data_IF_772179640480
#
_entry.id   IF_772179640480
#
_cell.length_a   1.000
_cell.length_b   1.000
_cell.length_c   1.000
_cell.angle_alpha   90.00
_cell.angle_beta   90.00
_cell.angle_gamma   90.00
#
_symmetry.space_group_name_H-M   'P 1'
#
loop_
_entity.id
_entity.type
_entity.pdbx_description
1 polymer ?
#
# COMPACT_ATOMS: atom_id res chain seq x y z
N UNK A 1 -17.90 -22.77 -41.52
CA UNK A 1 -17.18 -21.86 -41.10
C UNK A 1 -17.19 -20.97 -39.73
N UNK A 2 -18.92 -21.29 -39.14
CA UNK A 2 -19.33 -20.10 -37.80
C UNK A 2 -18.64 -20.76 -36.29
N UNK A 3 -17.61 -21.71 -36.32
CA UNK A 3 -17.57 -22.13 -34.86
C UNK A 3 -15.94 -21.29 -34.50
N UNK A 4 -15.54 -21.08 -35.28
CA UNK A 4 -13.77 -20.38 -35.62
C UNK A 4 -13.83 -19.03 -34.70
N UNK A 5 -14.91 -18.58 -34.80
CA UNK A 5 -15.50 -16.77 -34.67
C UNK A 5 -15.88 -16.33 -33.48
N UNK A 6 -16.69 -18.25 -32.84
CA UNK A 6 -16.70 -18.06 -31.18
C UNK A 6 -15.73 -18.04 -30.10
N UNK A 7 -14.75 -19.13 -30.56
CA UNK A 7 -14.01 -19.42 -29.89
C UNK A 7 -12.77 -18.03 -29.47
N UNK A 8 -12.68 -17.48 -30.75
CA UNK A 8 -12.18 -15.88 -30.66
C UNK A 8 -12.60 -15.02 -29.67
N UNK A 9 -13.73 -14.86 -29.51
CA UNK A 9 -14.55 -13.82 -28.83
C UNK A 9 -14.71 -14.60 -27.16
N UNK A 10 -14.59 -15.76 -26.83
CA UNK A 10 -14.67 -15.93 -26.00
C UNK A 10 -13.23 -15.57 -24.78
N UNK A 11 -12.00 -16.01 -25.88
CA UNK A 11 -10.67 -15.74 -25.21
C UNK A 11 -10.49 -13.93 -25.31
N UNK A 12 -11.45 -13.14 -25.86
CA UNK A 12 -10.73 -11.71 -25.59
C UNK A 12 -11.55 -11.61 -24.54
N UNK A 13 -12.60 -12.02 -24.02
CA UNK A 13 -13.69 -11.63 -22.93
C UNK A 13 -12.87 -12.11 -21.51
N UNK A 14 -12.20 -12.80 -21.82
CA UNK A 14 -11.53 -13.58 -20.89
C UNK A 14 -9.91 -12.67 -20.15
N UNK A 15 -9.77 -12.23 -21.55
CA UNK A 15 -8.63 -11.20 -21.01
C UNK A 15 -9.42 -10.00 -20.63
N UNK A 16 -10.04 -9.45 -20.51
CA UNK A 16 -10.98 -8.37 -20.02
C UNK A 16 -11.34 -8.22 -18.51
N UNK A 17 -11.91 -9.53 -18.36
CA UNK A 17 -11.90 -9.79 -16.66
C UNK A 17 -11.21 -9.74 -16.11
N UNK A 18 -9.79 -10.17 -16.13
CA UNK A 18 -8.70 -9.75 -15.49
C UNK A 18 -8.22 -8.36 -15.47
N UNK A 19 -8.76 -7.46 -16.18
CA UNK A 19 -7.96 -6.12 -16.00
C UNK A 19 -8.91 -5.80 -15.03
N UNK A 20 -9.37 -6.30 -13.38
CA UNK A 20 -9.54 -5.53 -12.48
C UNK A 20 -8.55 -5.02 -11.24
N UNK A 21 -7.49 -4.30 -11.44
CA UNK A 21 -6.70 -3.95 -10.96
C UNK A 21 -7.63 -2.95 -9.74
N UNK A 22 -7.96 -3.28 -8.56
CA UNK A 22 -8.50 -2.11 -7.65
C UNK A 22 -7.66 -0.65 -7.15
N UNK A 23 -7.50 0.08 -8.06
CA UNK A 23 -6.75 1.23 -8.30
C UNK A 23 -7.57 1.90 -7.23
N UNK A 24 -7.94 2.32 -6.37
CA UNK A 24 -8.70 3.02 -5.78
C UNK A 24 -8.43 3.84 -4.40
N UNK A 25 -8.25 4.87 -3.96
CA UNK A 25 -7.98 5.16 -2.65
C UNK A 25 -9.08 4.55 -1.72
N UNK A 26 -8.87 4.25 -0.83
CA UNK A 26 -9.59 3.94 0.64
C UNK A 26 -10.89 5.29 0.46
N UNK A 27 -11.95 4.12 0.88
CA UNK A 27 -13.24 5.55 1.36
C UNK A 27 -13.16 5.85 2.48
N UNK A 28 -13.69 7.10 2.52
CA UNK A 28 -13.23 7.67 3.86
C UNK A 28 -13.88 6.95 5.12
N UNK A 29 -15.31 6.57 4.72
CA UNK A 29 -16.24 5.37 6.05
C UNK A 29 -14.93 4.11 6.08
N UNK A 30 -14.44 4.43 5.22
CA UNK A 30 -13.32 2.53 5.67
C UNK A 30 -12.20 3.20 6.44
N UNK A 31 -11.70 4.28 6.31
CA UNK A 31 -10.31 4.62 7.46
C UNK A 31 -10.65 3.63 8.77
N UNK A 32 -9.28 2.93 8.92
CA UNK A 32 -9.09 2.41 10.34
C UNK A 32 -9.33 3.31 11.43
N UNK A 33 -9.16 4.60 11.31
CA UNK A 33 -9.26 5.16 12.51
C UNK A 33 -8.13 5.22 13.64
N UNK A 34 -6.83 5.08 12.63
CA UNK A 34 -5.20 5.26 13.32
C UNK A 34 -5.14 6.50 13.75
N UNK A 35 -5.50 7.57 12.69
CA UNK A 35 -5.45 8.71 13.00
C UNK A 35 -6.85 9.66 13.18
N UNK A 36 -6.72 10.74 13.99
CA UNK A 36 -7.64 11.58 14.62
C UNK A 36 -8.22 12.32 13.26
N UNK A 37 -7.41 12.59 12.44
CA UNK A 37 -8.32 13.58 11.50
C UNK A 37 -7.14 12.97 10.07
N UNK A 38 -7.88 12.61 8.97
CA UNK A 38 -7.76 12.42 7.68
C UNK A 38 -7.81 13.43 6.54
N UNK A 39 -8.35 14.79 7.44
CA UNK A 39 -8.44 15.55 5.94
C UNK A 39 -7.34 16.63 5.50
N UNK A 40 -6.01 16.36 6.32
CA UNK A 40 -4.73 16.72 5.64
C UNK A 40 -4.14 15.94 4.42
N UNK A 41 -5.00 14.45 4.64
CA UNK A 41 -4.33 13.65 3.41
C UNK A 41 -4.53 13.83 2.00
N UNK A 42 -3.67 13.69 1.38
CA UNK A 42 -3.59 14.71 -0.14
C UNK A 42 -3.17 13.19 -1.21
N UNK A 43 -3.87 12.93 -2.36
CA UNK A 43 -3.74 11.88 -3.15
C UNK A 43 -2.53 12.51 -3.65
N UNK A 44 -1.93 11.35 -3.96
CA UNK A 44 -0.74 11.40 -4.62
C UNK A 44 -0.53 10.19 -5.10
N UNK A 45 0.64 10.13 -6.76
CA UNK A 45 1.09 8.56 -7.06
C UNK A 45 2.62 8.06 -6.18
N UNK A 46 2.21 6.91 -6.36
CA UNK A 46 3.60 5.92 -5.89
C UNK A 46 4.58 5.75 -7.22
N UNK A 47 5.79 5.39 -6.64
CA UNK A 47 6.40 4.82 -7.24
C UNK A 47 6.41 3.54 -8.58
N UNK A 48 4.80 2.75 -7.99
CA UNK A 48 4.19 1.87 -9.04
C UNK A 48 3.38 2.88 -9.49
N UNK A 49 2.75 3.85 -9.75
CA UNK A 49 1.49 4.22 -10.27
C UNK A 49 0.45 4.10 -9.90
N UNK A 50 0.29 3.63 -8.84
CA UNK A 50 -0.81 3.80 -7.90
C UNK A 50 -1.58 4.94 -7.18
N UNK A 51 -2.59 5.33 -6.99
CA UNK A 51 -2.77 6.55 -6.28
C UNK A 51 -2.50 5.95 -4.45
N UNK A 52 -2.16 6.78 -3.43
CA UNK A 52 -2.20 6.47 -2.37
C UNK A 52 -2.14 8.08 -1.48
N UNK A 53 -2.86 7.99 -0.77
CA UNK A 53 -2.74 9.00 0.15
C UNK A 53 -1.65 9.29 1.06
N UNK A 54 -1.15 10.77 1.16
CA UNK A 54 -0.07 11.25 1.60
C UNK A 54 -0.39 12.29 2.28
N UNK A 55 0.37 12.38 3.90
CA UNK A 55 0.46 13.75 4.18
C UNK A 55 1.68 15.02 3.70
N UNK A 56 2.07 15.61 3.60
CA UNK A 56 3.39 16.33 3.76
C UNK A 56 2.79 17.69 4.79
N UNK A 57 3.82 18.04 5.44
CA UNK A 57 4.01 19.48 6.32
C UNK A 57 3.92 20.31 4.88
N UNK A 58 3.52 21.42 5.13
CA UNK A 58 3.39 22.49 4.21
C UNK A 58 4.67 23.24 3.96
N UNK A 59 5.50 23.46 5.12
CA UNK A 59 7.09 23.79 4.91
C UNK A 59 7.74 23.03 5.07
N UNK A 60 8.07 21.84 4.61
CA UNK A 60 8.57 20.57 4.17
C UNK A 60 9.63 20.70 3.40
N UNK A 61 10.79 21.47 3.54
CA UNK A 61 11.91 21.40 2.99
C UNK A 61 12.96 20.37 3.34
N UNK A 62 13.59 19.57 2.50
CA UNK A 62 14.38 18.74 2.61
C UNK A 62 15.76 19.05 2.88
N UNK A 63 16.28 20.04 2.54
CA UNK A 63 17.82 20.73 2.83
C UNK A 63 17.43 20.87 4.25
N UNK A 64 16.79 21.01 5.02
CA UNK A 64 16.78 21.37 6.41
C UNK A 64 16.82 20.38 7.23
N UNK A 65 17.06 18.59 6.63
CA UNK A 65 16.80 17.69 7.59
C UNK A 65 17.96 16.82 7.16
N UNK A 66 18.70 16.07 7.87
CA UNK A 66 20.44 15.95 7.85
C UNK A 66 19.88 13.63 7.70
N UNK A 67 18.87 13.56 8.67
CA UNK A 67 18.67 12.28 9.17
C UNK A 67 17.09 11.40 8.72
N UNK A 68 16.76 10.59 9.00
CA UNK A 68 15.37 9.77 8.81
C UNK A 68 15.07 9.27 10.37
N UNK A 69 14.23 9.57 10.33
CA UNK A 69 13.36 8.86 11.69
C UNK A 69 12.76 7.86 11.58
N UNK A 70 12.90 6.30 11.41
CA UNK A 70 12.23 5.66 11.36
C UNK A 70 11.61 4.78 12.53
N UNK A 71 10.23 4.61 12.18
CA UNK A 71 8.78 3.99 13.30
C UNK A 71 8.69 2.68 13.07
N UNK A 72 8.76 1.48 13.72
CA UNK A 72 8.36 0.26 13.24
C UNK A 72 6.75 0.23 12.39
N UNK A 73 6.10 -0.03 11.75
CA UNK A 73 5.00 -0.65 11.28
C UNK A 73 4.37 -1.38 12.53
N UNK A 74 3.28 -1.40 12.97
CA UNK A 74 2.29 -2.06 13.84
C UNK A 74 0.83 -2.03 13.24
N UNK A 75 0.06 -2.92 13.80
CA UNK A 75 -1.20 -3.24 12.93
C UNK A 75 -2.05 -2.72 14.21
N UNK A 76 -3.04 -2.22 13.66
CA UNK A 76 -4.07 -1.07 13.61
C UNK A 76 -5.55 -1.35 13.15
N UNK A 77 -6.78 -2.01 13.54
CA UNK A 77 -6.77 -2.14 15.05
C UNK A 77 -5.74 -3.41 15.76
N UNK A 78 -5.54 -3.94 16.53
CA UNK A 78 -5.04 -5.16 16.48
C UNK A 78 -5.53 -6.29 16.21
N UNK A 79 -4.94 -7.32 15.27
CA UNK A 79 -5.72 -8.20 15.16
C UNK A 79 -5.63 -9.53 15.90
N UNK A 80 -6.68 -10.10 15.47
CA UNK A 80 -6.74 -11.37 16.65
C UNK A 80 -6.41 -12.33 15.61
N UNK A 81 -5.91 -13.00 16.24
CA UNK A 81 -5.28 -14.56 14.96
C UNK A 81 -6.49 -15.48 15.40
N UNK A 82 -6.37 -15.72 14.30
CA UNK A 82 -7.67 -16.79 13.45
C UNK A 82 -7.06 -18.43 13.13
N UNK A 83 -7.73 -19.08 12.95
CA UNK A 83 -7.72 -20.50 12.33
C UNK A 83 -6.95 -19.99 11.10
N UNK A 84 -7.46 -19.09 9.91
CA UNK A 84 -6.47 -18.84 8.74
C UNK A 84 -5.14 -17.98 8.65
N UNK A 85 -5.55 -16.81 9.55
CA UNK A 85 -3.90 -16.30 10.11
C UNK A 85 -3.43 -16.42 11.42
N UNK A 86 -2.60 -17.38 11.63
CA UNK A 86 -2.43 -17.61 13.02
C UNK A 86 -1.35 -16.22 13.80
N UNK A 87 -1.38 -16.16 14.66
CA UNK A 87 -0.06 -15.17 15.46
C UNK A 87 0.82 -15.66 14.30
N UNK A 88 1.50 -16.41 14.23
CA UNK A 88 3.02 -17.00 14.21
C UNK A 88 3.30 -15.96 12.37
N UNK A 89 1.78 -15.99 12.14
CA UNK A 89 1.89 -15.46 10.41
C UNK A 89 1.88 -13.97 10.52
N UNK A 90 1.29 -13.56 11.17
CA UNK A 90 1.53 -11.62 11.97
C UNK A 90 2.66 -11.71 12.02
N UNK A 91 3.33 -11.80 13.14
CA UNK A 91 4.66 -11.92 13.41
C UNK A 91 5.41 -11.57 12.50
N UNK A 92 5.40 -12.98 11.07
CA UNK A 92 6.47 -13.20 10.26
C UNK A 92 6.15 -12.14 8.97
N UNK A 93 5.03 -11.73 9.10
CA UNK A 93 4.34 -10.11 7.97
C UNK A 93 4.63 -9.16 8.47
N UNK A 94 4.66 -8.66 9.85
CA UNK A 94 5.17 -8.30 10.80
C UNK A 94 6.76 -7.58 10.40
N UNK A 95 7.08 -8.54 11.13
CA UNK A 95 8.76 -9.01 11.60
C UNK A 95 9.29 -8.69 9.47
N UNK A 96 9.02 -8.91 8.90
CA UNK A 96 9.18 -8.98 7.01
C UNK A 96 8.76 -7.41 7.14
N UNK A 97 7.80 -7.12 6.97
CA UNK A 97 7.59 -5.47 6.75
C UNK A 97 8.45 -4.62 7.19
N UNK A 98 8.64 -4.58 9.00
CA UNK A 98 9.70 -3.91 9.29
C UNK A 98 10.96 -3.95 8.86
N UNK A 99 11.59 -5.28 8.49
CA UNK A 99 12.97 -5.35 8.09
C UNK A 99 13.55 -4.67 7.03
N UNK A 100 12.57 -4.86 5.86
CA UNK A 100 12.44 -4.23 4.52
C UNK A 100 12.34 -2.78 4.51
N UNK A 101 11.29 -2.36 5.69
CA UNK A 101 11.28 -0.99 5.25
C UNK A 101 12.32 -0.20 5.93
N UNK A 102 12.69 -0.72 7.41
CA UNK A 102 13.81 -0.37 7.73
C UNK A 102 15.00 -0.17 7.28
N UNK A 103 15.41 -1.29 6.40
CA UNK A 103 16.59 -1.00 5.25
C UNK A 103 16.41 -0.15 3.95
N UNK A 104 15.07 -0.28 3.84
CA UNK A 104 14.64 1.10 2.73
C UNK A 104 15.17 2.43 3.27
N UNK A 105 14.51 2.37 4.77
CA UNK A 105 14.78 3.80 5.25
C UNK A 105 16.54 4.37 5.49
N UNK A 106 17.33 3.60 5.90
CA UNK A 106 18.64 2.98 5.90
C UNK A 106 19.43 3.38 4.51
N UNK A 107 19.16 2.81 3.56
CA UNK A 107 19.39 3.55 2.00
C UNK A 107 19.15 4.83 2.00
N UNK A 108 17.34 5.40 2.08
CA UNK A 108 17.37 6.63 2.05
C UNK A 108 17.69 7.60 2.53
N UNK A 109 18.20 7.48 3.87
CA UNK A 109 19.56 8.21 4.85
C UNK A 109 20.65 7.90 4.30
N UNK A 110 21.28 7.39 3.25
CA UNK A 110 22.58 7.70 2.54
C UNK A 110 22.46 8.85 1.70
N UNK A 111 21.16 8.80 0.94
CA UNK A 111 20.67 10.16 -0.51
C UNK A 111 20.80 11.57 0.33
N UNK A 112 20.67 11.64 1.82
CA UNK A 112 20.40 12.94 2.61
C UNK A 112 22.21 13.77 2.48
#
# INVERSE_FOLDING_TARGET
MRTTSFAKVAALCGLLALSGCASKITQPDKYSGFLNNYSDLKETTSATGKPVLRWLDPSFDQSKYDSIVWNPITYYPVPKPSTQVGQKVLDKILNYTNTEMKEAGDAANLLI
#
